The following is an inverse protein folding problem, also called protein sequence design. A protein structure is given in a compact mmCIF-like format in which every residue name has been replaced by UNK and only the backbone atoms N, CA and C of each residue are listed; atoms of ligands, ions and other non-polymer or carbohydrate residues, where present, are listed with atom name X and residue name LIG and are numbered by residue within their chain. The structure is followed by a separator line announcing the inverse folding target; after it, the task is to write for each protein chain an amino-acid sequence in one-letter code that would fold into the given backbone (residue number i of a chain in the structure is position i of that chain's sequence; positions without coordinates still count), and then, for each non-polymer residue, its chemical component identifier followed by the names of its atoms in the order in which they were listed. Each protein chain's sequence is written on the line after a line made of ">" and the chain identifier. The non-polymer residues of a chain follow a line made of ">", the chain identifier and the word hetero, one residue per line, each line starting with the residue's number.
data_IF_593815460543
#
_entry.id   IF_593815460543
#
_cell.length_a   1.000
_cell.length_b   1.000
_cell.length_c   1.000
_cell.angle_alpha   90.00
_cell.angle_beta   90.00
_cell.angle_gamma   90.00
#
_symmetry.space_group_name_H-M   'P 1'
#
loop_
_entity.id
_entity.type
_entity.pdbx_description
1 polymer ?
#
# COMPACT_ATOMS: atom_id res chain seq x y z
N UNK A 1 31.49 11.98 -10.08
CA UNK A 1 29.73 12.32 -10.95
C UNK A 1 29.20 11.54 -9.36
N UNK A 2 29.40 12.30 -8.39
CA UNK A 2 29.10 12.12 -6.71
C UNK A 2 27.73 13.03 -6.41
N UNK A 3 26.81 12.77 -5.56
CA UNK A 3 25.93 13.76 -5.46
C UNK A 3 24.75 13.94 -6.09
N UNK A 4 23.38 13.25 -5.94
CA UNK A 4 22.12 13.93 -5.99
C UNK A 4 21.22 12.56 -5.45
N UNK A 5 21.25 12.44 -4.31
CA UNK A 5 20.03 11.63 -3.42
C UNK A 5 19.74 12.98 -3.10
N UNK A 6 19.61 13.95 -2.87
CA UNK A 6 19.49 15.24 -2.02
C UNK A 6 18.75 16.29 -3.02
N UNK A 7 17.46 15.93 -2.70
CA UNK A 7 16.48 17.46 -3.19
C UNK A 7 14.79 16.70 -2.86
N UNK A 8 14.63 16.06 -2.35
CA UNK A 8 12.72 16.14 -1.27
C UNK A 8 12.64 17.31 -0.82
N UNK A 9 13.04 18.68 -1.44
CA UNK A 9 12.89 19.75 -0.96
C UNK A 9 11.30 20.02 -1.08
N UNK A 10 10.29 19.83 -0.40
CA UNK A 10 8.67 20.07 -0.42
C UNK A 10 8.81 20.22 0.97
N UNK A 11 8.62 21.61 1.59
CA UNK A 11 8.38 21.69 3.04
C UNK A 11 6.80 21.09 3.28
N UNK A 12 7.11 20.28 3.87
CA UNK A 12 6.15 19.88 4.74
C UNK A 12 6.48 19.40 6.33
N UNK A 13 5.69 20.34 7.55
CA UNK A 13 6.15 20.26 9.01
C UNK A 13 6.08 18.63 9.42
N UNK A 14 7.32 18.14 10.36
CA UNK A 14 7.08 16.56 10.89
C UNK A 14 5.92 16.72 12.00
N UNK A 15 4.79 15.84 11.30
CA UNK A 15 4.11 15.78 12.27
C UNK A 15 4.09 14.48 12.83
N UNK A 16 4.36 14.69 14.03
CA UNK A 16 4.63 13.93 15.32
C UNK A 16 3.55 12.31 15.52
N UNK A 17 3.77 11.44 14.65
CA UNK A 17 3.01 10.37 14.82
C UNK A 17 3.49 9.20 15.98
N UNK A 18 2.71 9.37 16.88
CA UNK A 18 3.13 8.76 18.81
C UNK A 18 3.09 7.49 18.18
N UNK A 19 3.90 6.51 18.44
CA UNK A 19 3.85 5.25 18.70
C UNK A 19 2.85 4.16 18.67
N UNK A 20 2.42 4.09 17.96
CA UNK A 20 1.57 2.27 18.15
C UNK A 20 2.23 1.44 18.80
N UNK A 21 1.84 0.59 19.75
CA UNK A 21 2.46 -0.34 20.34
C UNK A 21 2.30 -1.20 19.55
N UNK A 22 3.61 -2.16 19.22
CA UNK A 22 3.75 -3.34 19.17
C UNK A 22 3.25 -4.68 20.38
N UNK A 23 2.34 -4.96 20.39
CA UNK A 23 2.31 -6.77 21.18
C UNK A 23 3.10 -7.52 19.92
N UNK A 24 4.22 -8.37 20.63
CA UNK A 24 4.74 -9.41 20.45
C UNK A 24 4.01 -10.73 19.79
N UNK A 25 4.50 -10.60 18.44
CA UNK A 25 4.39 -12.47 18.77
C UNK A 25 5.60 -12.82 18.19
N UNK A 26 6.43 -13.58 18.56
CA UNK A 26 7.37 -14.66 18.26
C UNK A 26 7.42 -15.17 16.83
N UNK A 27 8.22 -15.77 15.94
CA UNK A 27 8.48 -16.22 14.95
C UNK A 27 9.03 -17.36 15.15
N UNK A 28 8.34 -18.60 14.88
CA UNK A 28 9.13 -19.67 14.25
C UNK A 28 9.17 -20.58 13.15
N UNK A 29 9.87 -20.96 12.41
CA UNK A 29 9.91 -21.68 11.15
C UNK A 29 9.91 -21.46 9.64
N UNK A 30 10.78 -21.12 9.12
CA UNK A 30 10.57 -21.28 6.98
C UNK A 30 11.63 -23.09 7.19
N UNK A 31 10.68 -24.24 6.29
CA UNK A 31 11.70 -23.62 4.85
C UNK A 31 10.53 -24.49 4.34
N UNK A 32 10.34 -23.52 2.86
CA UNK A 32 10.03 -24.88 2.20
C UNK A 32 8.35 -25.00 1.77
N UNK A 33 7.53 -24.37 1.09
CA UNK A 33 6.83 -24.89 -0.46
C UNK A 33 6.79 -23.51 -1.28
N UNK A 34 6.97 -23.58 -2.23
CA UNK A 34 6.00 -22.31 -3.51
C UNK A 34 5.02 -23.39 -3.88
N UNK A 35 4.07 -24.03 -3.11
CA UNK A 35 2.68 -24.39 -3.26
C UNK A 35 2.01 -23.28 -3.29
N UNK A 36 1.53 -22.29 -4.14
CA UNK A 36 0.32 -21.64 -4.46
C UNK A 36 -1.04 -21.96 -3.14
N UNK A 37 -0.67 -20.61 -2.38
CA UNK A 37 -1.46 -20.36 -1.47
C UNK A 37 -3.33 -20.57 -1.45
N UNK A 38 -4.06 -21.30 -1.08
CA UNK A 38 -5.38 -21.07 -1.48
C UNK A 38 -5.92 -19.56 -0.92
N UNK A 39 -6.30 -19.00 -1.37
CA UNK A 39 -7.13 -17.57 -1.16
C UNK A 39 -7.50 -17.86 -0.60
N UNK A 40 -7.85 -18.16 0.90
CA UNK A 40 -8.51 -18.43 1.78
C UNK A 40 -10.16 -17.49 1.48
N UNK A 41 -10.88 -17.47 0.95
CA UNK A 41 -12.27 -16.74 1.43
C UNK A 41 -12.56 -16.16 2.09
N UNK A 42 -12.29 -15.18 2.89
CA UNK A 42 -12.47 -14.38 3.88
C UNK A 42 -14.18 -14.25 3.30
N UNK A 43 -14.96 -15.05 4.12
CA UNK A 43 -16.44 -14.21 3.80
C UNK A 43 -16.33 -13.14 4.12
N UNK A 44 -17.06 -12.96 3.04
CA UNK A 44 -17.42 -11.15 3.20
C UNK A 44 -18.99 -11.46 4.65
N UNK A 45 -18.62 -11.76 5.41
CA UNK A 45 -19.21 -12.00 6.84
C UNK A 45 -20.15 -10.56 6.72
N UNK A 46 -21.73 -11.27 7.04
CA UNK A 46 -23.17 -10.67 6.74
C UNK A 46 -22.42 -9.18 7.23
N UNK A 47 -22.51 -8.37 6.56
CA UNK A 47 -22.61 -6.63 6.67
C UNK A 47 -23.46 -6.80 8.46
N UNK A 48 -22.58 -6.05 9.38
CA UNK A 48 -22.69 -5.86 10.34
C UNK A 48 -24.45 -4.98 10.29
N UNK A 49 -25.41 -5.02 10.89
CA UNK A 49 -26.76 -4.41 10.74
C UNK A 49 -26.32 -3.10 10.81
N UNK A 50 -26.86 -2.35 9.80
CA UNK A 50 -25.46 -0.58 9.77
C UNK A 50 -26.92 -0.04 10.77
N UNK A 51 -26.37 1.31 11.11
CA UNK A 51 -26.84 2.08 12.38
C UNK A 51 -28.09 3.05 12.09
N UNK A 52 -28.47 2.22 10.70
CA UNK A 52 -29.27 2.92 9.88
C UNK A 52 -30.76 2.08 9.63
N UNK A 53 -30.71 0.58 10.12
CA UNK A 53 -31.70 -0.40 9.22
C UNK A 53 -33.06 0.10 10.00
N UNK A 54 -33.30 0.36 11.41
CA UNK A 54 -34.21 1.01 12.52
C UNK A 54 -35.35 1.81 11.66
N UNK A 55 -34.31 2.74 10.54
CA UNK A 55 -35.03 4.13 10.35
C UNK A 55 -36.00 3.96 10.01
N UNK A 56 -37.43 4.42 9.95
CA UNK A 56 -38.31 4.72 9.23
C UNK A 56 -38.16 6.04 7.87
N UNK A 57 -38.22 5.88 6.70
CA UNK A 57 -38.40 6.86 5.55
C UNK A 57 -40.05 7.35 6.12
N UNK A 58 -40.24 8.96 6.06
CA UNK A 58 -41.47 9.18 6.42
C UNK A 58 -42.23 9.23 5.46
N UNK A 59 -42.73 8.45 4.63
CA UNK A 59 -43.96 8.29 3.72
C UNK A 59 -44.13 6.69 4.05
N UNK A 60 -43.23 5.67 4.36
CA UNK A 60 -43.30 4.36 4.64
C UNK A 60 -43.56 3.97 5.46
N UNK A 61 -44.27 2.66 5.24
CA UNK A 61 -44.99 2.52 6.62
C UNK A 61 -43.98 1.12 7.34
N UNK A 62 -42.81 0.29 6.74
CA UNK A 62 -41.90 -0.18 7.26
C UNK A 62 -40.73 0.16 7.23
N UNK A 63 -40.02 -0.49 8.46
CA UNK A 63 -38.50 0.32 8.91
C UNK A 63 -37.32 -0.25 7.08
N UNK A 64 -36.29 0.40 7.15
CA UNK A 64 -35.28 0.09 6.23
C UNK A 64 -35.22 -1.52 5.67
N UNK A 65 -34.89 -2.07 7.20
CA UNK A 65 -34.70 -3.95 7.37
C UNK A 65 -35.77 -4.44 7.23
N UNK A 66 -36.73 -3.72 7.59
CA UNK A 66 -37.92 -4.64 6.81
C UNK A 66 -38.31 -5.05 5.59
N UNK A 67 -38.00 -3.68 4.63
CA UNK A 67 -38.21 -3.74 3.59
C UNK A 67 -36.44 -4.75 3.18
N UNK A 68 -35.61 -4.18 3.30
CA UNK A 68 -34.15 -5.21 3.22
C UNK A 68 -34.80 -6.91 2.94
N UNK A 69 -35.16 -6.79 4.24
CA UNK A 69 -35.78 -8.94 4.62
C UNK A 69 -36.25 -8.81 3.46
N UNK A 70 -37.50 -8.66 3.32
CA UNK A 70 -38.29 -9.06 2.15
C UNK A 70 -37.96 -8.93 0.65
N UNK A 71 -36.74 -7.84 0.28
CA UNK A 71 -36.54 -7.87 -0.77
C UNK A 71 -34.82 -9.05 -1.14
N UNK A 72 -34.41 -9.28 -0.11
CA UNK A 72 -33.07 -9.87 0.07
C UNK A 72 -33.42 -11.67 -0.61
N UNK A 73 -34.51 -12.29 -0.75
CA UNK A 73 -34.47 -13.49 -1.82
C UNK A 73 -34.85 -12.92 -3.15
N UNK A 74 -34.87 -11.57 -3.67
CA UNK A 74 -35.07 -11.37 -5.03
C UNK A 74 -34.34 -10.98 -5.59
N UNK A 75 -32.77 -10.59 -4.72
CA UNK A 75 -31.24 -10.12 -5.04
C UNK A 75 -30.86 -10.96 -5.61
N UNK A 76 -29.67 -10.53 -6.69
CA UNK A 76 -28.78 -12.06 -7.17
C UNK A 76 -27.71 -12.28 -6.73
N UNK A 77 -27.05 -13.11 -6.91
CA UNK A 77 -25.78 -13.66 -6.08
C UNK A 77 -24.95 -12.47 -6.15
N UNK A 78 -23.70 -12.45 -5.40
CA UNK A 78 -22.69 -11.68 -5.51
C UNK A 78 -21.76 -12.61 -6.50
N UNK A 79 -21.50 -11.65 -7.89
CA UNK A 79 -20.30 -12.48 -8.70
C UNK A 79 -19.00 -12.91 -7.35
N UNK A 80 -18.34 -14.04 -7.81
CA UNK A 80 -17.18 -14.96 -7.20
C UNK A 80 -16.22 -14.04 -7.51
N UNK A 81 -15.74 -13.28 -8.67
CA UNK A 81 -14.71 -12.14 -8.41
C UNK A 81 -14.89 -11.02 -7.89
N UNK A 82 -13.73 -10.84 -6.97
CA UNK A 82 -13.83 -9.40 -6.11
C UNK A 82 -13.98 -8.09 -7.27
N UNK A 83 -14.78 -6.75 -6.90
CA UNK A 83 -14.70 -5.84 -7.66
C UNK A 83 -13.10 -5.12 -7.54
N UNK A 84 -12.67 -4.91 -8.50
CA UNK A 84 -11.30 -4.42 -8.53
C UNK A 84 -11.78 -2.79 -8.11
N UNK A 85 -11.35 -2.28 -6.98
CA UNK A 85 -12.02 -1.24 -6.58
C UNK A 85 -10.46 -0.12 -7.14
N UNK A 86 -9.22 -0.83 -7.06
CA UNK A 86 -8.25 0.00 -7.40
C UNK A 86 -7.92 1.20 -8.82
N UNK A 87 -7.69 2.22 -8.78
CA UNK A 87 -7.28 2.99 -9.77
C UNK A 87 -6.03 3.12 -10.64
N UNK A 88 -5.84 2.10 -12.25
CA UNK A 88 -4.78 1.85 -12.95
C UNK A 88 -4.10 2.75 -13.21
N UNK A 89 -2.65 3.47 -13.18
CA UNK A 89 -1.97 4.19 -13.89
C UNK A 89 -0.88 3.44 -14.64
N UNK A 90 -0.81 4.22 -15.45
CA UNK A 90 0.99 3.28 -16.73
C UNK A 90 1.76 4.54 -16.14
N UNK A 91 2.72 4.49 -15.66
CA UNK A 91 3.86 5.41 -15.42
C UNK A 91 5.63 5.00 -15.61
N UNK A 92 5.97 5.96 -15.88
CA UNK A 92 7.72 5.68 -16.24
C UNK A 92 8.50 5.99 -14.63
N UNK A 93 9.27 4.96 -14.68
CA UNK A 93 10.45 4.99 -13.29
C UNK A 93 11.36 6.29 -13.77
N UNK A 94 11.16 7.18 -12.99
CA UNK A 94 12.49 8.18 -12.59
C UNK A 94 13.97 7.26 -12.55
N UNK A 95 14.70 8.11 -13.07
CA UNK A 95 16.13 7.52 -12.56
C UNK A 95 16.67 7.56 -11.58
N UNK A 96 15.58 8.03 -10.28
CA UNK A 96 15.98 7.71 -8.76
C UNK A 96 15.09 6.77 -8.69
N UNK A 97 14.61 6.03 -9.14
CA UNK A 97 14.01 4.59 -9.30
C UNK A 97 12.37 5.13 -8.59
N UNK A 98 12.31 6.04 -8.98
CA UNK A 98 11.09 6.17 -8.03
C UNK A 98 9.67 6.91 -8.94
N UNK A 99 8.20 6.68 -8.59
CA UNK A 99 7.62 6.98 -9.51
C UNK A 99 6.31 7.98 -8.61
N UNK A 100 5.57 8.82 -9.62
CA UNK A 100 4.89 9.92 -9.49
C UNK A 100 3.32 9.37 -9.39
N UNK A 101 2.79 9.12 -8.21
CA UNK A 101 0.87 9.15 -8.10
C UNK A 101 0.02 9.94 -7.43
N UNK A 102 -0.59 10.71 -8.09
CA UNK A 102 -0.90 11.70 -7.53
C UNK A 102 -0.30 12.90 -6.58
N UNK A 103 0.97 13.13 -6.81
CA UNK A 103 1.72 14.09 -6.70
C UNK A 103 2.46 13.57 -5.48
N UNK A 104 2.47 12.39 -5.31
CA UNK A 104 3.02 11.26 -4.02
C UNK A 104 4.23 10.69 -4.84
N UNK A 105 5.28 10.75 -4.58
CA UNK A 105 6.02 9.73 -5.07
C UNK A 105 6.63 8.29 -3.99
N UNK A 106 6.69 7.35 -4.78
CA UNK A 106 7.19 5.68 -4.47
C UNK A 106 8.19 5.48 -4.96
N UNK A 107 8.68 5.13 -4.02
CA UNK A 107 10.01 4.14 -4.59
C UNK A 107 9.82 2.70 -5.23
N UNK A 108 10.56 2.35 -6.33
CA UNK A 108 10.10 0.80 -7.46
C UNK A 108 11.88 0.51 -6.80
N UNK A 109 12.17 -0.88 -7.21
CA UNK A 109 13.35 -1.48 -7.03
C UNK A 109 14.47 -0.88 -8.36
N UNK A 110 15.59 -0.79 -8.76
CA UNK A 110 16.67 0.04 -9.41
C UNK A 110 16.67 -0.84 -10.97
N UNK A 111 15.93 -1.77 -10.57
CA UNK A 111 16.24 -2.74 -11.93
C UNK A 111 15.23 -2.12 -12.94
N UNK A 112 14.27 -1.54 -12.57
CA UNK A 112 13.15 -0.89 -13.43
C UNK A 112 13.23 0.75 -13.99
N UNK A 113 14.36 1.19 -13.23
CA UNK A 113 14.88 2.40 -14.00
C UNK A 113 14.32 2.79 -15.60
N UNK A 114 14.19 3.86 -15.70
CA UNK A 114 13.63 4.07 -17.36
C UNK A 114 12.77 3.18 -17.72
N UNK A 115 11.68 2.20 -17.57
CA UNK A 115 10.60 1.35 -17.90
C UNK A 115 9.35 1.88 -17.14
N UNK A 116 8.42 1.19 -18.05
CA UNK A 116 6.68 1.66 -18.02
C UNK A 116 6.56 0.94 -17.05
N UNK A 117 6.15 1.18 -16.03
CA UNK A 117 5.49 0.06 -15.02
C UNK A 117 3.84 0.54 -14.57
N UNK A 118 2.75 -0.88 -14.42
CA UNK A 118 1.57 -0.42 -14.06
C UNK A 118 1.23 -0.06 -12.46
N UNK A 119 0.59 0.95 -12.00
CA UNK A 119 0.54 1.16 -10.60
C UNK A 119 -0.98 1.08 -10.35
N UNK A 120 -1.65 0.33 -9.22
CA UNK A 120 -2.90 -0.11 -9.10
C UNK A 120 -2.76 0.87 -7.79
N UNK A 121 -3.60 1.97 -7.62
CA UNK A 121 -3.92 2.51 -6.20
C UNK A 121 -5.60 2.35 -6.26
N UNK A 122 -5.30 1.63 -4.30
CA UNK A 122 -6.55 1.35 -3.87
C UNK A 122 -6.76 2.55 -2.88
N UNK A 123 -7.53 1.71 -2.01
CA UNK A 123 -8.09 2.80 -1.09
C UNK A 123 -6.97 3.53 0.41
N UNK A 124 -6.25 1.92 0.15
CA UNK A 124 -5.39 2.34 1.49
C UNK A 124 -3.88 1.67 1.25
N UNK A 125 -4.14 0.98 0.07
CA UNK A 125 -2.45 0.85 -0.32
C UNK A 125 -2.11 1.07 -1.97
N UNK A 126 -0.63 1.31 -2.63
CA UNK A 126 -0.59 1.30 -4.29
C UNK A 126 0.17 -0.11 -4.22
N UNK A 127 -0.31 -0.83 -5.22
CA UNK A 127 0.42 -1.98 -5.86
C UNK A 127 1.51 -1.55 -6.97
N UNK A 128 2.34 -1.80 -7.99
CA UNK A 128 2.93 -1.80 -8.27
C UNK A 128 3.87 -3.11 -8.73
N UNK A 129 2.81 -3.06 -10.87
CA UNK A 129 3.10 -4.46 -11.46
C UNK A 129 4.31 -4.06 -12.63
N UNK A 130 5.06 -4.95 -12.78
CA UNK A 130 6.04 -4.80 -14.24
C UNK A 130 5.57 -5.87 -14.77
N UNK A 131 4.64 -5.87 -16.11
CA UNK A 131 4.15 -7.08 -16.54
C UNK A 131 2.91 -7.81 -15.80
N UNK A 132 3.28 -9.04 -15.43
CA UNK A 132 2.55 -9.50 -14.31
C UNK A 132 3.01 -9.70 -13.14
N UNK A 133 4.49 -9.56 -12.57
CA UNK A 133 4.86 -9.41 -11.67
C UNK A 133 4.74 -8.41 -10.48
N UNK A 134 3.94 -8.87 -9.61
CA UNK A 134 4.10 -7.57 -8.23
C UNK A 134 5.42 -6.90 -7.93
N UNK A 135 5.89 -5.87 -8.14
CA UNK A 135 7.07 -5.64 -7.82
C UNK A 135 7.60 -4.22 -6.71
N UNK A 136 6.62 -3.98 -6.24
CA UNK A 136 6.75 -2.99 -4.76
C UNK A 136 4.86 -3.19 -4.61
N UNK A 137 4.63 -3.08 -3.12
CA UNK A 137 3.87 -2.72 -2.41
C UNK A 137 4.25 -1.56 -1.53
N UNK A 138 3.17 0.04 -1.70
CA UNK A 138 3.44 0.84 -0.59
C UNK A 138 1.99 0.99 0.23
N UNK A 139 2.11 1.34 1.02
CA UNK A 139 0.67 1.89 1.74
C UNK A 139 0.73 3.13 1.15
N UNK A 140 -0.97 3.68 1.12
CA UNK A 140 -0.91 4.89 0.31
C UNK A 140 -0.99 6.30 1.14
N UNK A 141 -0.19 7.19 1.16
CA UNK A 141 0.10 8.22 1.33
C UNK A 141 -0.98 9.17 1.07
N UNK A 142 -1.92 10.00 2.23
CA UNK A 142 -3.14 10.98 1.99
C UNK A 142 -2.28 12.33 2.16
N UNK A 143 -0.77 12.72 2.11
CA UNK A 143 -0.61 14.28 2.82
C UNK A 143 -0.25 14.38 1.13
N UNK A 144 -0.11 15.35 0.68
CA UNK A 144 0.33 16.15 -1.01
C UNK A 144 2.15 16.28 -0.22
N UNK A 145 2.49 15.97 -1.57
CA UNK A 145 3.96 15.91 -1.82
C UNK A 145 4.47 15.19 -1.11
N UNK A 146 4.09 13.85 -0.47
CA UNK A 146 5.14 13.17 0.35
C UNK A 146 5.61 11.94 -0.45
N UNK A 147 6.80 11.26 0.01
CA UNK A 147 7.49 10.34 -0.35
C UNK A 147 7.65 8.93 0.90
N UNK A 148 7.46 8.13 -0.23
CA UNK A 148 7.39 6.37 0.71
C UNK A 148 8.71 5.39 -0.26
N UNK A 149 9.66 5.87 0.80
CA UNK A 149 10.84 4.92 0.04
C UNK A 149 11.21 3.99 0.86
N UNK A 150 11.18 2.41 0.30
CA UNK A 150 11.85 1.62 0.57
C UNK A 150 13.27 1.29 0.50
N UNK A 151 14.09 0.70 1.64
CA UNK A 151 15.86 0.96 1.18
C UNK A 151 16.06 -0.78 0.35
N UNK A 152 15.15 -1.40 0.25
CA UNK A 152 15.29 -2.36 0.01
C UNK A 152 15.25 -1.96 -1.94
N UNK A 153 14.58 -1.77 -1.85
CA UNK A 153 14.47 -0.75 -3.64
C UNK A 153 15.86 -0.46 -4.15
N UNK A 154 16.42 0.25 -3.32
CA UNK A 154 18.18 0.57 -3.12
C UNK A 154 18.90 -0.44 -3.26
N UNK A 155 19.24 -0.92 -2.64
CA UNK A 155 20.09 -1.83 -2.55
C UNK A 155 21.27 -2.65 -3.23
N UNK A 156 20.93 -2.98 -4.38
CA UNK A 156 21.17 -3.47 -5.92
C UNK A 156 22.16 -2.12 -6.15
N UNK A 157 22.10 -1.02 -6.10
CA UNK A 157 22.55 0.00 -6.41
C UNK A 157 23.66 0.17 -5.46
N UNK A 158 22.68 0.33 -3.53
CA UNK A 158 24.33 0.83 -3.01
C UNK A 158 25.37 -0.70 -2.69
N UNK A 159 25.19 -1.88 -2.80
CA UNK A 159 26.02 -2.80 -3.40
C UNK A 159 27.42 -2.27 -4.12
N UNK A 160 26.97 -1.67 -5.36
CA UNK A 160 28.44 -1.34 -6.11
C UNK A 160 28.71 0.01 -5.68
N UNK A 161 28.18 0.87 -4.51
CA UNK A 161 28.44 2.37 -4.26
C UNK A 161 27.68 2.65 -3.01
N UNK A 162 28.71 1.78 -1.88
CA UNK A 162 28.11 2.04 -0.82
C UNK A 162 28.44 3.21 0.07
N UNK A 163 28.90 3.82 -0.41
CA UNK A 163 29.39 5.85 -0.10
C UNK A 163 27.94 5.92 -0.33
N UNK A 164 27.28 5.85 -1.40
CA UNK A 164 25.85 6.67 -1.24
C UNK A 164 24.76 5.90 -0.34
N UNK A 165 25.01 5.41 1.03
CA UNK A 165 24.20 4.86 2.17
C UNK A 165 24.00 6.13 3.27
N UNK A 166 24.91 7.08 3.36
CA UNK A 166 24.75 7.93 3.85
C UNK A 166 24.16 9.30 3.98
N UNK A 167 22.96 9.58 4.44
CA UNK A 167 22.56 10.56 4.55
C UNK A 167 21.29 10.64 3.27
N UNK A 168 20.25 9.35 2.92
CA UNK A 168 19.90 9.19 2.20
C UNK A 168 19.02 8.93 2.73
N UNK A 169 17.40 9.28 2.17
CA UNK A 169 15.94 9.55 2.85
C UNK A 169 15.44 8.24 3.10
N UNK A 170 15.81 7.20 2.11
CA UNK A 170 15.19 6.36 1.85
C UNK A 170 16.01 5.12 3.43
N UNK A 171 17.24 5.61 3.74
CA UNK A 171 17.87 4.92 5.03
C UNK A 171 17.03 5.33 6.69
N UNK A 172 16.82 6.86 6.70
CA UNK A 172 16.18 8.08 7.55
C UNK A 172 14.52 6.97 7.61
N UNK A 173 13.92 6.90 6.65
CA UNK A 173 12.79 6.15 7.02
C UNK A 173 12.85 4.65 7.10
N UNK A 174 13.80 3.92 6.81
CA UNK A 174 13.84 2.77 7.70
C UNK A 174 14.29 2.37 8.57
N UNK A 175 15.03 3.37 9.63
CA UNK A 175 15.13 3.80 10.65
C UNK A 175 14.39 4.50 11.72
N UNK A 176 13.76 5.18 11.22
CA UNK A 176 12.29 5.83 11.66
C UNK A 176 11.25 4.77 11.66
N UNK A 177 11.06 3.39 10.54
CA UNK A 177 10.34 2.90 11.09
C UNK A 177 10.88 0.89 11.64
N UNK A 178 12.27 1.66 12.37
CA UNK A 178 12.49 0.40 13.31
C UNK A 178 13.26 -0.71 11.91
N UNK A 179 12.94 -0.81 10.59
CA UNK A 179 13.71 -2.21 10.20
C UNK A 179 15.29 -1.53 10.32
N UNK A 180 15.59 -0.39 9.84
CA UNK A 180 17.60 -0.62 10.22
C UNK A 180 17.94 -0.43 11.24
N UNK A 181 18.60 -1.29 12.21
CA UNK A 181 18.91 -1.45 13.40
C UNK A 181 20.42 -0.83 13.08
N UNK A 182 20.98 0.13 13.45
CA UNK A 182 22.62 0.37 13.68
C UNK A 182 23.18 -0.80 14.41
N UNK A 183 24.32 -1.60 13.77
CA UNK A 183 24.90 -2.31 14.63
C UNK A 183 25.80 -2.21 15.01
N UNK A 184 25.68 -2.18 17.00
CA UNK A 184 26.30 -1.63 18.22
C UNK A 184 27.58 -2.90 17.87
#
# INVERSE_FOLDING_TARGET
>A
MAADLAKCQGAGHPQHVAPVRADAVQAHGVPGDVLQRPVVRRGVGASQAGVGDDRRIRSRHRTIGEYFTAERPLLGSLPDEPFETGRLFTLRVDRYSQICVRTNRYSVPVRLIGRTVRAMLHASELVVHDGREEVARHERLIAKGGCRLDLDHYLEALVRKPGALPGATALDQARSAGRFTPLQ
#
